data_IF_934592571209
#
_entry.id   IF_934592571209
#
_cell.length_a   1.000
_cell.length_b   1.000
_cell.length_c   1.000
_cell.angle_alpha   90.00
_cell.angle_beta   90.00
_cell.angle_gamma   90.00
#
_symmetry.space_group_name_H-M   'P 1'
#
loop_
_entity.id
_entity.type
_entity.pdbx_description
1 polymer ?
2 polymer ?
3 water ?
#
# COMPACT_ATOMS: atom_id res chain seq x y z
N UNK A 1 -10.98 18.28 9.52
CA UNK A 1 -10.82 18.51 8.09
C UNK A 1 -9.39 18.94 7.78
N UNK A 2 -8.52 18.90 8.80
CA UNK A 2 -7.10 19.07 8.55
C UNK A 2 -6.60 17.90 7.72
N UNK A 3 -5.96 18.21 6.59
CA UNK A 3 -5.41 17.19 5.73
C UNK A 3 -3.96 17.52 5.40
N UNK A 4 -3.16 16.47 5.22
CA UNK A 4 -1.75 16.59 4.90
C UNK A 4 -1.51 15.92 3.55
N UNK A 5 -0.69 16.56 2.71
CA UNK A 5 -0.41 16.03 1.37
C UNK A 5 1.09 16.14 1.09
N UNK A 6 1.76 14.99 0.99
CA UNK A 6 3.15 14.96 0.59
C UNK A 6 3.29 15.05 -0.92
N UNK A 7 4.35 15.72 -1.37
CA UNK A 7 4.67 15.74 -2.79
C UNK A 7 6.18 15.81 -2.97
N UNK A 8 6.61 15.41 -4.16
CA UNK A 8 8.02 15.40 -4.48
C UNK A 8 8.19 14.52 -5.70
N UNK A 9 9.42 14.42 -6.20
CA UNK A 9 9.65 13.55 -7.36
C UNK A 9 9.52 12.10 -6.95
N UNK A 10 9.01 11.28 -7.84
CA UNK A 10 8.98 9.87 -7.56
C UNK A 10 10.31 9.16 -7.79
N UNK A 11 11.25 9.83 -8.46
CA UNK A 11 12.51 9.23 -8.87
C UNK A 11 13.65 10.20 -8.64
N UNK A 12 14.68 9.76 -7.92
CA UNK A 12 15.93 10.51 -7.79
C UNK A 12 17.10 9.57 -7.98
N UNK A 13 18.21 10.10 -8.44
CA UNK A 13 19.37 9.27 -8.70
C UNK A 13 20.23 9.15 -7.44
N UNK A 14 20.98 8.05 -7.30
CA UNK A 14 21.90 7.94 -6.17
C UNK A 14 22.86 9.12 -6.14
N UNK A 15 23.08 9.62 -4.92
CA UNK A 15 23.89 10.76 -4.51
C UNK A 15 23.15 12.09 -4.64
N UNK A 16 21.99 12.14 -5.28
CA UNK A 16 21.24 13.38 -5.38
C UNK A 16 20.58 13.70 -4.04
N UNK A 17 19.96 14.88 -3.97
CA UNK A 17 19.23 15.27 -2.75
C UNK A 17 17.73 15.14 -3.01
N UNK A 18 17.06 14.33 -2.18
CA UNK A 18 15.61 14.20 -2.23
C UNK A 18 14.95 15.37 -1.54
N UNK A 19 14.03 16.05 -2.23
CA UNK A 19 13.31 17.20 -1.69
C UNK A 19 11.82 16.91 -1.72
N UNK A 20 11.19 16.90 -0.54
CA UNK A 20 9.77 16.66 -0.40
C UNK A 20 9.10 17.82 0.33
N UNK A 21 7.83 18.00 0.06
CA UNK A 21 7.03 18.99 0.78
C UNK A 21 5.81 18.32 1.37
N UNK A 22 5.33 18.90 2.47
CA UNK A 22 4.14 18.45 3.16
C UNK A 22 3.22 19.67 3.27
N UNK A 23 2.15 19.68 2.49
CA UNK A 23 1.25 20.82 2.44
C UNK A 23 0.03 20.54 3.32
N UNK A 24 -0.22 21.44 4.26
CA UNK A 24 -1.32 21.29 5.19
C UNK A 24 -2.48 22.16 4.73
N UNK A 25 -3.68 21.60 4.77
CA UNK A 25 -4.89 22.32 4.41
C UNK A 25 -5.94 22.08 5.49
N UNK A 26 -6.89 23.00 5.58
CA UNK A 26 -7.92 22.93 6.61
C UNK A 26 -7.49 23.40 7.98
N UNK A 27 -6.28 23.94 8.09
CA UNK A 27 -5.77 24.42 9.36
C UNK A 27 -4.36 24.93 9.17
N UNK A 28 -3.85 25.57 10.22
CA UNK A 28 -2.53 26.18 10.18
C UNK A 28 -1.46 25.23 10.70
N UNK A 29 -0.24 25.40 10.19
CA UNK A 29 0.89 24.67 10.76
C UNK A 29 1.36 25.27 12.07
N UNK A 30 0.86 26.44 12.45
CA UNK A 30 1.29 27.11 13.67
C UNK A 30 0.97 26.26 14.89
N UNK A 31 1.91 26.24 15.84
CA UNK A 31 1.69 25.67 17.14
C UNK A 31 2.04 24.19 17.25
N UNK A 32 1.99 23.44 16.15
CA UNK A 32 2.23 22.01 16.15
C UNK A 32 3.67 21.69 15.76
N UNK A 33 4.21 20.64 16.36
CA UNK A 33 5.29 19.92 15.71
C UNK A 33 4.73 19.12 14.55
N UNK A 34 5.54 18.96 13.51
CA UNK A 34 5.17 18.21 12.32
C UNK A 34 6.29 17.22 12.07
N UNK A 35 5.95 15.94 11.92
CA UNK A 35 6.94 14.89 11.79
C UNK A 35 7.03 14.36 10.36
N UNK A 36 8.21 13.90 10.00
CA UNK A 36 8.43 13.15 8.78
C UNK A 36 8.74 11.70 9.15
N UNK A 37 8.15 10.77 8.39
CA UNK A 37 8.25 9.34 8.63
C UNK A 37 8.46 8.67 7.26
N UNK A 38 9.14 7.52 7.24
CA UNK A 38 9.22 6.78 6.00
C UNK A 38 9.08 5.29 6.23
N UNK A 39 8.76 4.60 5.13
CA UNK A 39 8.54 3.15 5.15
C UNK A 39 9.10 2.53 3.87
N UNK A 40 10.26 1.88 3.94
CA UNK A 40 10.71 1.08 2.80
C UNK A 40 9.67 0.03 2.46
N UNK A 41 9.60 -0.40 1.20
CA UNK A 41 8.61 -1.42 0.83
C UNK A 41 8.70 -2.65 1.72
N UNK A 42 7.57 -3.04 2.29
CA UNK A 42 7.47 -4.24 3.09
C UNK A 42 8.07 -4.15 4.48
N UNK A 43 8.55 -2.97 4.89
CA UNK A 43 9.24 -2.83 6.17
C UNK A 43 8.42 -1.92 7.10
N UNK A 44 9.00 -1.62 8.26
CA UNK A 44 8.31 -0.86 9.27
C UNK A 44 8.47 0.64 9.08
N UNK A 45 7.86 1.39 10.00
CA UNK A 45 7.92 2.84 9.99
C UNK A 45 9.16 3.34 10.71
N UNK A 46 9.84 4.31 10.09
CA UNK A 46 11.02 4.95 10.66
C UNK A 46 10.75 6.44 10.80
N UNK A 47 10.85 6.95 12.03
CA UNK A 47 10.75 8.39 12.22
C UNK A 47 12.01 9.06 11.68
N UNK A 48 11.83 10.09 10.86
CA UNK A 48 12.94 10.83 10.28
C UNK A 48 13.28 12.05 11.12
N UNK A 49 12.28 12.86 11.43
CA UNK A 49 12.54 14.06 12.22
C UNK A 49 11.28 14.88 12.36
N UNK A 50 11.42 16.04 12.98
CA UNK A 50 10.26 16.90 13.13
C UNK A 50 10.66 18.37 13.14
N UNK A 51 9.65 19.23 13.05
CA UNK A 51 9.88 20.67 13.12
C UNK A 51 8.66 21.35 13.72
N UNK A 52 8.92 22.36 14.53
CA UNK A 52 7.94 23.33 15.00
C UNK A 52 8.42 24.69 14.53
N UNK A 53 7.53 25.47 13.91
CA UNK A 53 7.97 26.64 13.16
C UNK A 53 8.69 27.66 14.05
N UNK A 54 8.39 27.69 15.35
CA UNK A 54 9.03 28.64 16.24
C UNK A 54 9.71 27.99 17.43
N UNK A 55 9.86 26.67 17.46
CA UNK A 55 10.55 26.03 18.57
C UNK A 55 11.86 25.39 18.14
N UNK A 56 11.80 24.20 17.56
CA UNK A 56 13.01 23.50 17.23
C UNK A 56 12.78 22.60 16.02
N UNK A 57 13.88 22.04 15.54
CA UNK A 57 13.84 20.91 14.62
C UNK A 57 14.85 19.89 15.10
N UNK A 58 14.59 18.62 14.81
CA UNK A 58 15.55 17.58 15.13
C UNK A 58 15.27 16.39 14.23
N UNK A 59 16.22 15.46 14.22
CA UNK A 59 16.06 14.29 13.37
C UNK A 59 16.71 13.08 14.01
N UNK A 60 16.32 11.93 13.51
CA UNK A 60 16.85 10.64 13.90
C UNK A 60 18.38 10.66 13.87
N UNK A 61 19.07 10.18 14.91
CA UNK A 61 20.53 10.25 14.92
C UNK A 61 21.19 9.53 13.76
N UNK A 62 20.55 8.50 13.22
CA UNK A 62 21.12 7.78 12.09
C UNK A 62 21.03 8.59 10.81
N UNK A 63 20.10 9.54 10.73
CA UNK A 63 19.90 10.31 9.51
C UNK A 63 20.28 11.78 9.64
N UNK A 64 20.64 12.23 10.86
CA UNK A 64 20.78 13.66 11.10
C UNK A 64 21.80 14.32 10.18
N UNK A 65 22.87 13.62 9.80
CA UNK A 65 23.86 14.26 8.95
C UNK A 65 23.35 14.54 7.54
N UNK A 66 22.24 13.93 7.13
CA UNK A 66 21.72 14.11 5.79
C UNK A 66 20.36 14.79 5.74
N UNK A 67 19.74 15.08 6.90
CA UNK A 67 18.36 15.53 6.97
C UNK A 67 18.32 17.02 7.27
N UNK A 68 17.54 17.76 6.48
CA UNK A 68 17.22 19.15 6.79
C UNK A 68 15.72 19.31 6.65
N UNK A 69 15.06 19.69 7.74
CA UNK A 69 13.62 19.91 7.74
C UNK A 69 13.38 21.39 7.98
N UNK A 70 12.45 21.96 7.24
CA UNK A 70 12.13 23.38 7.38
C UNK A 70 10.63 23.59 7.19
N UNK A 71 10.20 24.84 7.33
CA UNK A 71 8.80 25.20 7.23
C UNK A 71 8.67 26.49 6.42
N UNK A 72 7.48 26.68 5.86
CA UNK A 72 7.14 27.90 5.12
C UNK A 72 5.74 28.30 5.57
N UNK A 73 5.65 29.35 6.40
CA UNK A 73 4.35 29.72 6.95
C UNK A 73 3.41 30.25 5.87
N UNK A 74 3.94 31.01 4.90
CA UNK A 74 3.09 31.56 3.87
C UNK A 74 2.45 30.46 3.04
N UNK A 75 3.17 29.36 2.81
CA UNK A 75 2.63 28.25 2.05
C UNK A 75 1.98 27.19 2.94
N UNK A 76 2.05 27.35 4.25
CA UNK A 76 1.53 26.36 5.19
C UNK A 76 2.09 24.97 4.88
N UNK A 77 3.42 24.93 4.71
CA UNK A 77 4.13 23.74 4.25
C UNK A 77 5.31 23.44 5.14
N UNK A 78 5.56 22.15 5.34
CA UNK A 78 6.83 21.64 5.84
C UNK A 78 7.59 21.03 4.67
N UNK A 79 8.91 20.95 4.82
CA UNK A 79 9.74 20.38 3.76
C UNK A 79 10.79 19.47 4.38
N UNK A 80 11.22 18.50 3.59
CA UNK A 80 12.28 17.59 3.98
C UNK A 80 13.29 17.55 2.86
N UNK A 81 14.56 17.74 3.19
CA UNK A 81 15.65 17.49 2.26
C UNK A 81 16.51 16.38 2.82
N UNK A 82 16.74 15.34 2.02
CA UNK A 82 17.57 14.20 2.40
C UNK A 82 18.70 14.09 1.38
N UNK A 83 19.93 14.34 1.82
CA UNK A 83 21.04 14.43 0.88
C UNK A 83 21.73 13.08 0.69
N UNK A 84 22.50 12.99 -0.39
CA UNK A 84 23.34 11.82 -0.69
C UNK A 84 22.55 10.51 -0.63
N UNK A 85 21.44 10.45 -1.38
CA UNK A 85 20.56 9.28 -1.24
C UNK A 85 21.20 8.06 -1.88
N UNK A 86 20.77 6.89 -1.38
CA UNK A 86 21.10 5.61 -1.97
C UNK A 86 19.81 4.78 -2.05
N UNK A 87 19.94 3.57 -2.59
CA UNK A 87 18.79 2.67 -2.65
C UNK A 87 18.16 2.43 -1.28
N UNK A 88 18.94 2.56 -0.20
CA UNK A 88 18.40 2.40 1.15
C UNK A 88 17.38 3.47 1.50
N UNK A 89 17.31 4.55 0.72
CA UNK A 89 16.34 5.60 0.95
C UNK A 89 15.07 5.43 0.10
N UNK A 90 14.99 4.39 -0.71
CA UNK A 90 13.74 4.09 -1.42
C UNK A 90 12.67 3.74 -0.40
N UNK A 91 11.56 4.49 -0.41
CA UNK A 91 10.56 4.33 0.63
C UNK A 91 9.35 5.18 0.27
N UNK A 92 8.23 4.91 0.94
CA UNK A 92 7.14 5.87 0.96
C UNK A 92 7.39 6.82 2.11
N UNK A 93 7.26 8.12 1.85
CA UNK A 93 7.54 9.16 2.81
C UNK A 93 6.24 9.81 3.25
N UNK A 94 6.07 9.97 4.56
CA UNK A 94 4.86 10.55 5.16
C UNK A 94 5.19 11.76 6.01
N UNK A 95 4.25 12.68 6.10
CA UNK A 95 4.26 13.63 7.21
C UNK A 95 3.07 13.36 8.14
N UNK A 96 3.20 13.86 9.37
CA UNK A 96 2.16 13.66 10.37
C UNK A 96 2.12 14.87 11.30
N UNK A 97 0.92 15.19 11.77
CA UNK A 97 0.77 16.22 12.79
C UNK A 97 1.08 15.67 14.16
N UNK A 98 1.95 16.37 14.89
CA UNK A 98 2.61 15.87 16.10
C UNK A 98 2.13 16.73 17.26
N UNK A 99 2.96 16.85 18.30
CA UNK A 99 2.56 17.52 19.53
C UNK A 99 2.23 18.99 19.34
N UNK A 100 1.18 19.46 20.03
CA UNK A 100 0.79 20.85 20.02
C UNK A 100 1.32 21.55 21.28
N UNK A 101 1.94 22.71 21.09
CA UNK A 101 2.46 23.54 22.17
C UNK A 101 1.59 24.77 22.32
N UNK A 102 1.01 24.94 23.51
CA UNK A 102 0.20 26.11 23.82
C UNK A 102 1.10 27.32 24.07
N UNK A 103 0.46 28.50 24.08
CA UNK A 103 1.21 29.75 24.31
C UNK A 103 1.84 29.75 25.69
N UNK A 104 1.23 29.07 26.66
CA UNK A 104 1.81 28.95 27.99
C UNK A 104 3.15 28.23 27.98
N UNK A 105 3.45 27.46 26.92
CA UNK A 105 4.64 26.64 26.87
C UNK A 105 4.41 25.18 27.20
N UNK A 106 3.26 24.85 27.76
CA UNK A 106 2.92 23.45 28.01
C UNK A 106 2.39 22.81 26.74
N UNK A 107 2.25 21.50 26.75
CA UNK A 107 1.99 20.77 25.52
C UNK A 107 1.15 19.55 25.82
N UNK A 108 0.67 18.90 24.77
CA UNK A 108 0.07 17.58 24.92
C UNK A 108 0.56 16.71 23.77
N UNK A 109 1.24 15.62 24.11
CA UNK A 109 1.76 14.71 23.10
C UNK A 109 0.65 14.21 22.19
N UNK A 110 0.93 14.20 20.88
CA UNK A 110 -0.03 13.78 19.88
C UNK A 110 0.71 13.29 18.64
N UNK A 111 0.00 12.51 17.84
CA UNK A 111 0.50 12.03 16.55
C UNK A 111 -0.72 11.55 15.79
N UNK A 112 -1.64 12.46 15.46
CA UNK A 112 -3.02 12.08 15.22
C UNK A 112 -3.49 12.15 13.77
N UNK A 113 -2.74 12.80 12.89
CA UNK A 113 -3.14 12.91 11.49
C UNK A 113 -1.96 12.55 10.62
N UNK A 114 -2.17 11.64 9.66
CA UNK A 114 -1.15 11.26 8.70
C UNK A 114 -1.50 11.81 7.33
N UNK A 115 -0.47 12.11 6.55
CA UNK A 115 -0.62 12.34 5.13
C UNK A 115 -0.83 11.02 4.40
N UNK A 116 -0.99 11.11 3.07
CA UNK A 116 -1.25 9.93 2.26
C UNK A 116 0.03 9.17 1.91
N UNK A 117 1.17 9.83 1.97
CA UNK A 117 2.45 9.28 1.60
C UNK A 117 2.77 9.52 0.14
N UNK A 118 4.07 9.66 -0.12
CA UNK A 118 4.53 9.78 -1.49
C UNK A 118 5.71 8.84 -1.68
N UNK A 119 5.67 8.06 -2.76
CA UNK A 119 6.65 7.01 -2.99
C UNK A 119 7.86 7.60 -3.70
N UNK A 120 9.04 7.30 -3.18
CA UNK A 120 10.30 7.74 -3.77
C UNK A 120 11.15 6.52 -4.07
N UNK A 121 11.66 6.43 -5.30
CA UNK A 121 12.59 5.38 -5.70
C UNK A 121 13.92 6.03 -6.02
N UNK A 122 15.00 5.47 -5.49
CA UNK A 122 16.35 5.97 -5.74
C UNK A 122 17.01 5.00 -6.73
N UNK A 123 17.25 5.47 -7.95
CA UNK A 123 17.75 4.61 -9.02
C UNK A 123 18.39 5.51 -10.08
N UNK A 124 19.34 4.94 -10.83
CA UNK A 124 19.85 5.65 -12.00
C UNK A 124 19.06 5.36 -13.27
N UNK A 125 18.10 4.44 -13.23
CA UNK A 125 17.30 4.14 -14.40
C UNK A 125 16.39 5.31 -14.74
N UNK A 126 16.05 5.42 -16.03
CA UNK A 126 15.23 6.51 -16.51
C UNK A 126 13.75 6.22 -16.32
N UNK A 127 12.97 7.28 -16.13
CA UNK A 127 11.51 7.15 -16.06
C UNK A 127 10.99 6.57 -17.37
N UNK A 128 9.95 5.75 -17.28
CA UNK A 128 9.28 5.24 -18.47
C UNK A 128 7.79 5.13 -18.23
N UNK A 129 7.00 5.73 -19.11
CA UNK A 129 5.57 5.63 -19.04
C UNK A 129 5.06 4.30 -19.52
N UNK A 130 3.90 3.88 -19.05
CA UNK A 130 3.40 2.55 -19.39
C UNK A 130 2.73 2.50 -20.75
N UNK A 131 2.65 1.29 -21.29
CA UNK A 131 1.76 0.95 -22.39
C UNK A 131 0.53 0.28 -21.80
N UNK A 132 -0.65 0.68 -22.25
CA UNK A 132 -1.90 0.21 -21.68
C UNK A 132 -2.64 -0.59 -22.73
N UNK A 133 -3.05 -1.80 -22.37
CA UNK A 133 -3.78 -2.65 -23.29
C UNK A 133 -5.08 -3.10 -22.64
N UNK A 134 -6.17 -3.14 -23.39
CA UNK A 134 -7.44 -3.55 -22.81
C UNK A 134 -7.51 -5.07 -22.67
N UNK A 135 -8.18 -5.52 -21.60
CA UNK A 135 -8.50 -6.93 -21.41
C UNK A 135 -10.00 -7.07 -21.65
N UNK A 136 -10.36 -7.55 -22.84
CA UNK A 136 -11.76 -7.55 -23.26
C UNK A 136 -12.55 -8.64 -22.55
N UNK A 137 -13.86 -8.45 -22.35
CA UNK A 137 -14.71 -9.47 -21.72
C UNK A 137 -14.72 -10.82 -22.46
N UNK A 145 -24.59 -14.46 -14.65
CA UNK A 145 -24.37 -13.48 -15.69
C UNK A 145 -23.39 -12.40 -15.28
N UNK A 146 -22.13 -12.78 -15.05
CA UNK A 146 -21.11 -11.86 -14.60
C UNK A 146 -19.87 -12.03 -15.48
N UNK A 147 -19.17 -10.92 -15.74
CA UNK A 147 -18.02 -10.92 -16.63
C UNK A 147 -16.92 -10.04 -16.06
N UNK A 148 -15.67 -10.42 -16.33
CA UNK A 148 -14.50 -9.65 -15.92
C UNK A 148 -13.89 -8.98 -17.13
N UNK A 149 -13.41 -7.76 -16.93
CA UNK A 149 -12.66 -7.05 -17.96
C UNK A 149 -11.61 -6.22 -17.24
N UNK A 150 -10.64 -5.72 -17.99
CA UNK A 150 -9.60 -5.02 -17.28
C UNK A 150 -8.71 -4.25 -18.21
N UNK A 151 -7.59 -3.79 -17.65
CA UNK A 151 -6.54 -3.13 -18.40
C UNK A 151 -5.20 -3.67 -17.95
N UNK A 152 -4.31 -3.89 -18.90
CA UNK A 152 -2.96 -4.37 -18.64
C UNK A 152 -2.02 -3.19 -18.81
N UNK A 153 -1.31 -2.84 -17.74
CA UNK A 153 -0.48 -1.64 -17.68
C UNK A 153 0.96 -2.12 -17.64
N UNK A 154 1.68 -1.97 -18.76
CA UNK A 154 2.92 -2.69 -18.98
C UNK A 154 4.12 -1.75 -19.05
N UNK A 155 5.23 -2.20 -18.44
CA UNK A 155 6.57 -1.68 -18.72
C UNK A 155 6.71 -0.19 -18.36
N UNK A 156 6.49 0.11 -17.08
CA UNK A 156 6.66 1.47 -16.57
C UNK A 156 7.69 1.51 -15.44
N UNK A 157 8.16 2.72 -15.13
CA UNK A 157 9.13 2.91 -14.05
C UNK A 157 9.23 4.39 -13.69
N UNK A 158 9.30 4.70 -12.39
CA UNK A 158 9.16 3.79 -11.25
C UNK A 158 7.69 3.63 -10.86
N UNK A 159 7.46 3.01 -9.70
CA UNK A 159 6.13 2.93 -9.13
C UNK A 159 5.72 4.31 -8.60
N UNK A 160 4.42 4.56 -8.48
CA UNK A 160 3.28 3.71 -8.78
C UNK A 160 2.52 4.16 -10.01
N UNK A 161 1.58 3.34 -10.47
CA UNK A 161 0.51 3.81 -11.33
C UNK A 161 -0.79 3.61 -10.58
N UNK A 162 -1.72 4.53 -10.80
CA UNK A 162 -3.08 4.41 -10.28
C UNK A 162 -4.01 4.18 -11.46
N UNK A 163 -5.03 3.37 -11.24
CA UNK A 163 -6.02 3.08 -12.27
C UNK A 163 -7.39 3.32 -11.67
N UNK A 164 -8.11 4.29 -12.24
CA UNK A 164 -9.53 4.41 -11.96
C UNK A 164 -10.31 3.88 -13.16
N UNK A 165 -11.61 3.71 -12.95
CA UNK A 165 -12.51 3.23 -13.99
C UNK A 165 -13.64 4.23 -14.19
N UNK A 166 -13.88 4.58 -15.45
CA UNK A 166 -14.95 5.51 -15.82
C UNK A 166 -14.81 6.83 -15.07
N UNK A 167 -13.58 7.36 -15.09
CA UNK A 167 -13.24 8.66 -14.50
C UNK A 167 -13.58 8.68 -13.01
N UNK A 168 -13.27 7.60 -12.31
CA UNK A 168 -13.52 7.50 -10.90
C UNK A 168 -14.97 7.27 -10.51
N UNK A 169 -15.86 7.13 -11.48
CA UNK A 169 -17.28 6.92 -11.18
C UNK A 169 -17.63 5.46 -11.00
N UNK A 170 -16.73 4.54 -11.33
CA UNK A 170 -16.96 3.11 -11.15
C UNK A 170 -16.12 2.65 -9.97
N UNK A 171 -16.79 2.25 -8.89
CA UNK A 171 -16.16 1.82 -7.64
C UNK A 171 -16.98 0.64 -7.12
N UNK A 172 -16.63 -0.56 -7.58
CA UNK A 172 -17.30 -1.76 -7.10
C UNK A 172 -16.36 -2.96 -7.19
N UNK A 173 -16.55 -3.78 -8.22
CA UNK A 173 -15.70 -4.95 -8.39
C UNK A 173 -14.30 -4.63 -8.87
N UNK A 174 -13.86 -3.37 -8.68
CA UNK A 174 -12.55 -2.95 -9.14
C UNK A 174 -11.48 -3.56 -8.25
N UNK A 175 -10.45 -4.14 -8.87
CA UNK A 175 -9.26 -4.52 -8.12
C UNK A 175 -8.04 -4.21 -8.97
N UNK A 176 -7.12 -3.42 -8.42
CA UNK A 176 -5.86 -3.14 -9.09
C UNK A 176 -4.78 -3.93 -8.37
N UNK A 177 -4.12 -4.82 -9.11
CA UNK A 177 -3.20 -5.76 -8.55
C UNK A 177 -1.86 -5.13 -8.20
N UNK A 178 -1.10 -5.74 -7.30
CA UNK A 178 0.28 -5.32 -7.11
C UNK A 178 1.04 -5.47 -8.41
N UNK A 179 2.03 -4.61 -8.60
CA UNK A 179 2.86 -4.69 -9.79
C UNK A 179 3.83 -5.85 -9.69
N UNK A 180 4.22 -6.36 -10.84
CA UNK A 180 5.33 -7.32 -10.95
C UNK A 180 6.54 -6.57 -11.48
N UNK A 181 7.72 -6.85 -10.91
CA UNK A 181 8.98 -6.29 -11.40
C UNK A 181 9.57 -7.28 -12.39
N UNK A 182 9.61 -6.90 -13.66
CA UNK A 182 10.12 -7.78 -14.71
C UNK A 182 11.64 -7.69 -14.80
N UNK A 183 12.25 -8.65 -15.50
CA UNK A 183 13.70 -8.71 -15.58
C UNK A 183 14.28 -7.50 -16.28
N UNK A 184 13.48 -6.82 -17.13
CA UNK A 184 13.87 -5.53 -17.68
C UNK A 184 14.10 -4.47 -16.62
N UNK A 185 13.66 -4.70 -15.38
CA UNK A 185 13.66 -3.65 -14.39
C UNK A 185 12.44 -2.76 -14.46
N UNK A 186 11.47 -3.11 -15.30
CA UNK A 186 10.23 -2.36 -15.46
C UNK A 186 9.11 -3.07 -14.74
N UNK A 187 8.09 -2.30 -14.34
CA UNK A 187 6.92 -2.82 -13.66
C UNK A 187 5.76 -3.01 -14.62
N UNK A 188 4.90 -3.99 -14.31
CA UNK A 188 3.62 -4.15 -14.98
C UNK A 188 2.58 -4.50 -13.94
N UNK A 189 1.35 -4.09 -14.19
CA UNK A 189 0.25 -4.54 -13.34
C UNK A 189 -1.00 -4.64 -14.20
N UNK A 190 -2.05 -5.16 -13.60
CA UNK A 190 -3.36 -5.17 -14.22
C UNK A 190 -4.37 -4.59 -13.25
N UNK A 191 -5.43 -4.01 -13.81
CA UNK A 191 -6.56 -3.58 -13.03
C UNK A 191 -7.79 -4.22 -13.66
N UNK A 192 -8.66 -4.76 -12.83
CA UNK A 192 -9.80 -5.54 -13.32
C UNK A 192 -11.08 -5.07 -12.62
N UNK A 193 -12.21 -5.22 -13.30
CA UNK A 193 -13.51 -4.97 -12.71
C UNK A 193 -14.45 -6.09 -13.13
N UNK A 194 -15.31 -6.52 -12.20
CA UNK A 194 -16.34 -7.52 -12.50
C UNK A 194 -17.65 -6.78 -12.72
N UNK A 195 -18.29 -7.03 -13.86
CA UNK A 195 -19.46 -6.26 -14.27
C UNK A 195 -20.58 -7.23 -14.64
N UNK A 196 -21.85 -6.83 -14.51
CA UNK A 196 -22.93 -7.70 -14.98
C UNK A 196 -22.84 -7.91 -16.50
N UNK A 197 -23.06 -9.15 -16.91
CA UNK A 197 -23.04 -9.47 -18.34
C UNK A 197 -24.08 -8.68 -19.12
N UNK A 198 -25.20 -8.33 -18.48
CA UNK A 198 -26.27 -7.62 -19.17
C UNK A 198 -25.85 -6.21 -19.56
N UNK A 199 -24.92 -5.61 -18.84
CA UNK A 199 -24.46 -4.26 -19.13
C UNK A 199 -23.28 -4.25 -20.10
N UNK A 200 -22.96 -5.39 -20.73
CA UNK A 200 -21.81 -5.44 -21.64
C UNK A 200 -22.08 -4.77 -22.97
N UNK A 201 -23.27 -4.92 -23.51
CA UNK A 201 -23.54 -4.19 -24.75
C UNK A 201 -24.04 -2.78 -24.48
N UNK A 202 -24.10 -2.41 -23.22
CA UNK A 202 -24.66 -1.17 -22.79
C UNK A 202 -23.72 -0.17 -22.21
N UNK A 203 -23.12 -0.51 -21.09
CA UNK A 203 -22.24 0.39 -20.47
C UNK A 203 -20.86 0.23 -21.08
N UNK A 204 -20.20 1.33 -21.21
CA UNK A 204 -18.80 1.32 -21.61
C UNK A 204 -17.92 1.33 -20.37
N UNK A 205 -16.75 0.70 -20.49
CA UNK A 205 -15.79 0.63 -19.41
C UNK A 205 -14.44 1.15 -19.89
N UNK A 206 -13.96 2.20 -19.25
CA UNK A 206 -12.71 2.85 -19.63
C UNK A 206 -11.83 2.93 -18.39
N UNK A 207 -10.63 2.37 -18.48
CA UNK A 207 -9.68 2.54 -17.40
C UNK A 207 -8.90 3.84 -17.60
N UNK A 208 -8.73 4.58 -16.51
CA UNK A 208 -7.95 5.81 -16.52
C UNK A 208 -6.63 5.52 -15.79
N UNK A 209 -5.55 5.47 -16.56
CA UNK A 209 -4.23 5.10 -16.04
C UNK A 209 -3.39 6.35 -15.87
N UNK A 210 -2.87 6.56 -14.66
CA UNK A 210 -2.02 7.70 -14.35
C UNK A 210 -0.65 7.19 -13.91
N UNK A 211 0.40 7.70 -14.55
CA UNK A 211 1.76 7.43 -14.13
C UNK A 211 2.41 8.80 -13.88
N UNK A 212 2.33 9.25 -12.63
CA UNK A 212 2.81 10.60 -12.30
C UNK A 212 4.29 10.82 -12.61
N UNK A 213 5.22 9.86 -12.43
CA UNK A 213 6.63 10.19 -12.67
C UNK A 213 6.94 10.52 -14.12
N UNK A 214 6.15 10.02 -15.05
CA UNK A 214 6.28 10.38 -16.46
C UNK A 214 5.17 11.31 -16.92
N UNK A 215 4.31 11.75 -16.00
CA UNK A 215 3.07 12.46 -16.32
C UNK A 215 2.40 11.82 -17.53
N UNK A 216 2.26 10.50 -17.51
CA UNK A 216 1.50 9.79 -18.52
C UNK A 216 0.07 9.64 -18.03
N UNK A 217 -0.88 9.95 -18.92
CA UNK A 217 -2.30 9.74 -18.65
C UNK A 217 -2.88 9.02 -19.85
N UNK A 218 -3.53 7.88 -19.61
CA UNK A 218 -4.07 7.06 -20.69
C UNK A 218 -5.47 6.58 -20.30
N UNK A 219 -6.43 6.77 -21.20
CA UNK A 219 -7.74 6.16 -21.11
C UNK A 219 -7.82 5.05 -22.15
N UNK A 220 -8.27 3.87 -21.74
CA UNK A 220 -8.41 2.74 -22.64
C UNK A 220 -9.79 2.12 -22.45
N UNK A 221 -10.52 1.93 -23.54
CA UNK A 221 -11.81 1.24 -23.47
C UNK A 221 -11.60 -0.27 -23.55
N UNK A 222 -12.23 -1.00 -22.63
CA UNK A 222 -12.28 -2.46 -22.68
C UNK A 222 -13.64 -2.88 -23.21
N UNK A 223 -13.67 -3.31 -24.47
CA UNK A 223 -14.89 -3.60 -25.22
C UNK A 223 -14.89 -5.04 -25.73
N UNK A 224 -16.07 -5.66 -25.86
CA UNK A 224 -16.20 -7.05 -26.34
C UNK A 224 -15.52 -7.33 -27.68
N UNK B 1 18.41 3.93 26.03
CA UNK B 1 17.96 4.06 24.68
C UNK B 1 16.47 3.73 24.68
N UNK B 2 15.69 4.60 24.09
CA UNK B 2 14.23 4.42 24.04
C UNK B 2 13.89 3.39 22.97
N UNK B 3 13.29 2.28 23.39
CA UNK B 3 12.92 1.19 22.49
C UNK B 3 11.49 0.77 22.79
N UNK B 4 10.70 0.56 21.75
CA UNK B 4 9.37 -0.04 21.86
C UNK B 4 9.44 -1.41 21.22
N UNK B 5 9.20 -2.46 21.99
CA UNK B 5 9.30 -3.82 21.50
C UNK B 5 7.91 -4.36 21.16
N UNK B 6 7.73 -4.75 19.91
CA UNK B 6 6.55 -5.44 19.43
C UNK B 6 6.94 -6.77 18.81
N UNK B 7 6.19 -7.82 19.13
CA UNK B 7 6.41 -9.06 18.40
C UNK B 7 5.79 -8.94 17.01
N UNK B 8 6.38 -9.61 16.01
CA UNK B 8 6.02 -9.28 14.62
C UNK B 8 4.64 -9.75 14.19
N UNK B 9 4.00 -10.68 14.89
CA UNK B 9 2.70 -11.14 14.42
C UNK B 9 1.83 -11.63 15.58
N UNK B 10 0.53 -11.61 15.33
CA UNK B 10 -0.47 -12.06 16.28
C UNK B 10 -1.61 -12.66 15.48
N UNK B 11 -2.41 -13.50 16.14
CA UNK B 11 -3.46 -14.21 15.43
C UNK B 11 -4.62 -14.49 16.36
N UNK B 12 -5.83 -14.44 15.81
CA UNK B 12 -7.04 -14.82 16.56
C UNK B 12 -8.17 -14.97 15.54
N UNK B 13 -9.26 -15.59 16.00
CA UNK B 13 -10.36 -15.93 15.10
C UNK B 13 -11.31 -14.75 14.90
N UNK B 14 -11.99 -14.78 13.75
CA UNK B 14 -13.09 -13.88 13.48
C UNK B 14 -14.06 -13.87 14.65
N UNK B 15 -14.40 -12.67 15.10
CA UNK B 15 -15.35 -12.50 16.19
C UNK B 15 -14.74 -12.53 17.57
N UNK B 16 -13.49 -12.98 17.70
CA UNK B 16 -12.84 -13.06 19.00
C UNK B 16 -12.25 -11.69 19.37
N UNK B 17 -11.58 -11.64 20.51
CA UNK B 17 -10.75 -10.50 20.88
C UNK B 17 -9.28 -10.87 20.80
N UNK B 18 -8.44 -9.85 20.63
CA UNK B 18 -7.01 -10.03 20.69
C UNK B 18 -6.42 -8.84 21.44
N UNK B 19 -5.35 -9.10 22.18
CA UNK B 19 -4.63 -8.05 22.89
C UNK B 19 -3.20 -7.97 22.35
N UNK B 20 -2.91 -6.89 21.63
CA UNK B 20 -1.58 -6.67 21.10
C UNK B 20 -0.73 -5.97 22.15
N UNK B 21 0.57 -6.27 22.16
CA UNK B 21 1.43 -5.76 23.20
C UNK B 21 2.56 -4.91 22.63
N UNK B 22 2.88 -3.85 23.36
CA UNK B 22 4.00 -2.96 23.06
C UNK B 22 4.74 -2.72 24.37
N UNK B 23 6.02 -3.06 24.42
CA UNK B 23 6.78 -2.99 25.67
C UNK B 23 7.78 -1.84 25.62
N UNK B 24 7.70 -0.94 26.60
CA UNK B 24 8.66 0.15 26.73
C UNK B 24 9.95 -0.33 27.40
N UNK B 25 11.08 0.20 26.92
CA UNK B 25 12.34 -0.05 27.59
C UNK B 25 12.30 0.51 29.02
N UNK B 26 13.12 -0.09 29.89
CA UNK B 26 12.91 0.06 31.33
C UNK B 26 13.00 1.51 31.80
N UNK B 27 13.92 2.28 31.23
CA UNK B 27 14.01 3.67 31.65
C UNK B 27 12.85 4.55 31.26
N UNK B 28 11.89 4.02 30.51
CA UNK B 28 10.81 4.82 29.95
C UNK B 28 9.47 4.18 30.23
N UNK B 29 9.36 3.45 31.34
CA UNK B 29 8.18 2.63 31.61
C UNK B 29 6.95 3.46 31.92
N UNK B 30 7.08 4.78 32.12
CA UNK B 30 5.94 5.63 32.41
C UNK B 30 5.48 6.45 31.22
N UNK B 31 6.01 6.19 30.03
CA UNK B 31 5.66 6.97 28.85
C UNK B 31 4.27 6.63 28.34
N UNK B 32 3.59 7.64 27.78
CA UNK B 32 2.43 7.36 26.96
C UNK B 32 2.86 6.81 25.60
N UNK B 33 1.94 6.14 24.92
CA UNK B 33 2.19 5.71 23.54
C UNK B 33 0.98 6.06 22.68
N UNK B 34 1.19 6.00 21.37
CA UNK B 34 0.10 6.01 20.41
C UNK B 34 0.10 4.69 19.67
N UNK B 35 -1.08 4.24 19.26
CA UNK B 35 -1.24 3.10 18.38
C UNK B 35 -1.66 3.58 17.00
N UNK B 36 -1.04 3.01 15.96
CA UNK B 36 -1.36 3.31 14.57
C UNK B 36 -1.65 2.00 13.83
N UNK B 37 -2.60 2.05 12.92
CA UNK B 37 -3.04 0.91 12.13
C UNK B 37 -2.71 1.16 10.67
N UNK B 38 -2.21 0.14 9.99
CA UNK B 38 -1.91 0.25 8.56
C UNK B 38 -2.50 -0.97 7.88
N UNK B 39 -3.69 -0.81 7.32
CA UNK B 39 -4.31 -1.88 6.58
C UNK B 39 -3.52 -2.12 5.30
N UNK B 40 -3.53 -3.35 4.78
CA UNK B 40 -2.65 -3.65 3.64
C UNK B 40 -2.95 -2.74 2.46
N UNK B 41 -1.91 -2.13 1.92
CA UNK B 41 -2.02 -1.29 0.75
C UNK B 41 -2.18 0.20 1.00
N UNK B 42 -2.52 0.61 2.22
CA UNK B 42 -2.77 2.03 2.46
C UNK B 42 -1.77 2.59 3.47
N UNK B 43 -1.86 3.90 3.71
CA UNK B 43 -1.03 4.53 4.70
C UNK B 43 -1.53 4.28 6.09
N UNK B 44 -0.69 4.62 7.08
CA UNK B 44 -1.10 4.50 8.48
C UNK B 44 -2.22 5.47 8.82
N UNK B 45 -2.98 5.09 9.84
CA UNK B 45 -3.91 5.99 10.50
C UNK B 45 -3.77 5.83 12.00
N UNK B 46 -3.96 6.93 12.71
CA UNK B 46 -3.89 6.93 14.16
C UNK B 46 -5.13 6.26 14.75
N UNK B 47 -4.92 5.42 15.77
CA UNK B 47 -6.00 4.77 16.50
C UNK B 47 -6.30 5.44 17.83
N UNK B 48 -5.30 5.59 18.68
CA UNK B 48 -5.54 6.08 20.04
C UNK B 48 -4.21 6.40 20.69
N UNK B 49 -4.29 7.20 21.76
CA UNK B 49 -3.19 7.38 22.70
C UNK B 49 -3.50 6.60 23.97
N UNK B 50 -2.50 5.88 24.49
CA UNK B 50 -2.62 5.15 25.75
C UNK B 50 -1.72 5.83 26.79
N UNK B 51 -2.31 6.26 27.89
CA UNK B 51 -1.59 7.04 28.89
C UNK B 51 -1.02 6.16 30.00
N UNK B 52 -0.10 6.74 30.76
CA UNK B 52 0.55 6.01 31.85
C UNK B 52 -0.47 5.55 32.88
N UNK B 53 -1.48 6.35 33.15
CA UNK B 53 -2.43 5.99 34.18
C UNK B 53 -3.44 4.94 33.72
N UNK B 54 -3.33 4.47 32.49
CA UNK B 54 -4.24 3.48 31.96
C UNK B 54 -5.37 4.05 31.14
N UNK B 55 -5.57 5.37 31.16
CA UNK B 55 -6.61 5.93 30.35
C UNK B 55 -6.20 5.88 28.89
N UNK B 56 -7.19 5.90 28.01
CA UNK B 56 -6.89 5.94 26.59
C UNK B 56 -7.89 6.86 25.92
N UNK B 57 -7.48 7.41 24.78
CA UNK B 57 -8.25 8.38 24.03
C UNK B 57 -8.21 7.95 22.56
N UNK B 58 -9.36 7.52 22.05
CA UNK B 58 -9.45 7.13 20.65
C UNK B 58 -9.47 8.36 19.75
N UNK B 59 -8.92 8.19 18.55
CA UNK B 59 -9.09 9.20 17.54
C UNK B 59 -10.51 9.27 17.03
N UNK B 60 -10.88 10.43 16.50
CA UNK B 60 -12.18 10.61 15.88
C UNK B 60 -12.42 9.55 14.82
N UNK B 61 -13.61 8.94 14.85
CA UNK B 61 -14.00 7.95 13.86
C UNK B 61 -13.46 6.56 14.07
N UNK B 62 -12.60 6.34 15.06
CA UNK B 62 -12.06 5.01 15.31
C UNK B 62 -13.10 4.19 16.07
N UNK B 63 -13.38 2.95 15.63
CA UNK B 63 -14.46 2.17 16.26
C UNK B 63 -14.20 1.90 17.74
N UNK B 64 -15.29 1.80 18.51
CA UNK B 64 -15.12 1.55 19.94
C UNK B 64 -14.70 0.12 20.24
N UNK B 65 -14.63 -0.76 19.23
CA UNK B 65 -14.05 -2.07 19.42
C UNK B 65 -12.58 -2.00 19.78
N UNK B 66 -11.93 -0.86 19.53
CA UNK B 66 -10.53 -0.64 19.85
C UNK B 66 -10.43 0.05 21.20
N UNK B 67 -9.68 -0.57 22.12
CA UNK B 67 -9.41 0.07 23.41
C UNK B 67 -7.95 -0.16 23.77
N UNK B 68 -7.48 0.57 24.77
CA UNK B 68 -6.10 0.50 25.18
C UNK B 68 -6.00 0.42 26.68
N UNK B 69 -4.86 -0.09 27.14
CA UNK B 69 -4.65 -0.28 28.57
C UNK B 69 -3.15 -0.37 28.84
N UNK B 70 -2.81 -0.38 30.13
CA UNK B 70 -1.43 -0.27 30.59
C UNK B 70 -1.20 -1.28 31.72
N UNK B 71 0.04 -1.79 31.80
CA UNK B 71 0.45 -2.59 32.95
C UNK B 71 1.97 -2.49 33.04
N UNK B 72 2.45 -1.70 33.99
CA UNK B 72 3.89 -1.50 34.13
C UNK B 72 4.48 -0.90 32.87
N UNK B 73 5.41 -1.62 32.24
CA UNK B 73 6.01 -1.17 31.00
C UNK B 73 5.27 -1.66 29.77
N UNK B 74 4.20 -2.43 29.96
CA UNK B 74 3.40 -2.93 28.85
C UNK B 74 2.32 -1.93 28.49
N UNK B 75 2.12 -1.76 27.19
CA UNK B 75 1.02 -0.97 26.65
C UNK B 75 0.25 -1.87 25.71
N UNK B 76 -1.06 -1.85 25.80
CA UNK B 76 -1.87 -2.82 25.08
C UNK B 76 -2.85 -2.13 24.15
N UNK B 77 -3.18 -2.83 23.08
CA UNK B 77 -4.29 -2.50 22.18
C UNK B 77 -5.19 -3.72 22.15
N UNK B 78 -6.40 -3.59 22.66
CA UNK B 78 -7.34 -4.70 22.64
C UNK B 78 -8.38 -4.44 21.55
N UNK B 79 -8.54 -5.40 20.65
CA UNK B 79 -9.53 -5.30 19.59
C UNK B 79 -10.54 -6.39 19.83
N UNK B 80 -11.78 -6.01 20.04
CA UNK B 80 -12.84 -6.96 20.28
C UNK B 80 -13.71 -7.10 19.04
N UNK B 81 -14.46 -8.20 18.99
CA UNK B 81 -15.30 -8.55 17.85
C UNK B 81 -14.53 -8.40 16.54
N UNK B 82 -13.44 -9.17 16.43
CA UNK B 82 -12.54 -9.04 15.27
C UNK B 82 -13.29 -9.22 13.97
N UNK B 83 -13.03 -8.32 13.03
CA UNK B 83 -13.58 -8.35 11.68
C UNK B 83 -12.44 -8.49 10.68
N UNK B 84 -12.78 -8.92 9.47
CA UNK B 84 -11.78 -9.08 8.43
C UNK B 84 -10.94 -7.82 8.24
N UNK B 85 -11.57 -6.64 8.31
CA UNK B 85 -10.86 -5.38 8.11
C UNK B 85 -9.82 -5.09 9.18
N UNK B 86 -9.81 -5.85 10.28
CA UNK B 86 -8.80 -5.65 11.31
C UNK B 86 -7.47 -6.31 10.97
N UNK B 87 -7.41 -7.11 9.90
CA UNK B 87 -6.11 -7.62 9.46
C UNK B 87 -5.29 -6.45 8.96
N UNK B 88 -4.20 -6.18 9.64
CA UNK B 88 -3.44 -4.96 9.42
C UNK B 88 -2.15 -5.08 10.22
N UNK B 89 -1.25 -4.13 9.97
CA UNK B 89 -0.05 -3.97 10.78
C UNK B 89 -0.32 -2.88 11.79
N UNK B 90 0.00 -3.16 13.05
CA UNK B 90 -0.25 -2.24 14.15
C UNK B 90 1.09 -1.79 14.72
N UNK B 91 1.31 -0.48 14.74
CA UNK B 91 2.55 0.10 15.23
C UNK B 91 2.29 0.88 16.51
N UNK B 92 3.10 0.64 17.52
CA UNK B 92 3.08 1.59 18.62
C UNK B 92 4.18 2.62 18.38
N UNK B 93 4.03 3.76 19.06
CA UNK B 93 4.89 4.91 18.82
C UNK B 93 4.90 5.76 20.08
N UNK B 94 6.03 6.40 20.37
CA UNK B 94 6.06 7.24 21.55
C UNK B 94 6.90 8.49 21.27
N UNK B 95 6.95 9.37 22.27
CA UNK B 95 7.56 10.68 22.17
C UNK B 95 8.65 10.80 23.23
N UNK B 96 9.86 11.17 22.81
CA UNK B 96 10.94 11.44 23.72
C UNK B 96 11.48 12.84 23.50
N UNK B 97 12.54 13.15 24.25
CA UNK B 97 13.17 14.47 24.14
C UNK B 97 13.83 14.58 22.77
N UNK B 98 13.23 15.38 21.90
CA UNK B 98 13.76 15.60 20.58
C UNK B 98 13.68 14.38 19.66
N UNK B 99 12.84 13.40 19.98
CA UNK B 99 12.84 12.13 19.26
C UNK B 99 11.43 11.56 19.28
N UNK B 100 11.08 10.81 18.24
CA UNK B 100 9.95 9.90 18.30
C UNK B 100 10.46 8.54 17.82
N UNK B 101 9.88 7.47 18.37
CA UNK B 101 10.26 6.13 17.95
C UNK B 101 9.02 5.27 17.74
N UNK B 102 9.13 4.36 16.79
CA UNK B 102 8.11 3.37 16.49
C UNK B 102 8.57 1.99 16.96
N UNK B 103 7.61 1.19 17.40
CA UNK B 103 7.82 -0.23 17.49
C UNK B 103 7.95 -0.84 16.11
N UNK B 104 8.34 -2.12 16.08
CA UNK B 104 8.57 -2.80 14.81
C UNK B 104 7.33 -3.20 14.05
N UNK B 105 6.17 -3.07 14.66
CA UNK B 105 4.89 -3.44 14.07
C UNK B 105 4.51 -4.88 14.36
N UNK B 106 3.21 -5.10 14.49
CA UNK B 106 2.64 -6.44 14.67
C UNK B 106 1.62 -6.68 13.56
N UNK B 107 1.81 -7.74 12.78
CA UNK B 107 0.86 -8.08 11.74
C UNK B 107 -0.21 -9.00 12.33
N UNK B 108 -1.46 -8.55 12.31
CA UNK B 108 -2.57 -9.34 12.84
C UNK B 108 -3.24 -10.15 11.75
N UNK B 109 -3.33 -11.46 11.95
CA UNK B 109 -4.11 -12.34 11.09
C UNK B 109 -5.42 -12.65 11.79
N UNK B 110 -6.53 -12.50 11.06
CA UNK B 110 -7.84 -12.86 11.56
C UNK B 110 -8.24 -14.18 10.89
N UNK B 111 -8.25 -15.25 11.68
CA UNK B 111 -8.45 -16.60 11.20
C UNK B 111 -9.94 -16.94 11.11
N UNK B 112 -10.24 -17.93 10.27
CA UNK B 112 -11.59 -18.48 10.26
C UNK B 112 -12.63 -17.67 9.51
N UNK B 113 -12.19 -16.87 8.53
CA UNK B 113 -13.12 -16.16 7.66
C UNK B 113 -13.77 -17.17 6.71
N UNK B 114 -14.88 -16.80 6.08
CA UNK B 114 -15.60 -17.78 5.27
C UNK B 114 -14.79 -18.24 4.05
N UNK B 115 -14.84 -19.55 3.83
CA UNK B 115 -14.14 -20.15 2.70
C UNK B 115 -14.80 -19.72 1.39
N UNK B 116 -13.97 -19.56 0.36
CA UNK B 116 -14.47 -19.16 -0.96
C UNK B 116 -13.55 -19.72 -2.04
N UNK B 117 -14.14 -20.40 -3.03
CA UNK B 117 -13.35 -20.88 -4.16
C UNK B 117 -13.06 -19.73 -5.12
N UNK B 118 -11.92 -19.77 -5.82
CA UNK B 118 -11.60 -18.69 -6.74
C UNK B 118 -12.40 -18.75 -8.03
N UNK B 119 -12.70 -17.56 -8.55
CA UNK B 119 -13.20 -17.38 -9.90
C UNK B 119 -12.01 -17.06 -10.79
N UNK B 120 -11.86 -17.77 -11.90
CA UNK B 120 -10.72 -17.61 -12.79
C UNK B 120 -11.19 -17.05 -14.13
N UNK B 121 -10.51 -16.01 -14.59
CA UNK B 121 -10.70 -15.48 -15.94
C UNK B 121 -9.36 -15.42 -16.63
N UNK B 122 -9.28 -16.00 -17.83
CA UNK B 122 -8.04 -16.01 -18.61
C UNK B 122 -8.23 -15.12 -19.82
N UNK B 123 -7.39 -14.11 -19.93
CA UNK B 123 -7.47 -13.18 -21.05
C UNK B 123 -6.39 -13.51 -22.06
N UNK B 124 -6.74 -13.64 -23.34
CA UNK B 124 -5.72 -13.79 -24.37
C UNK B 124 -5.00 -12.47 -24.58
N UNK B 125 -3.88 -12.48 -25.30
CA UNK B 125 -3.26 -11.21 -25.68
C UNK B 125 -4.25 -10.37 -26.46
N UNK B 126 -4.27 -9.07 -26.15
CA UNK B 126 -5.13 -8.16 -26.89
C UNK B 126 -4.62 -7.97 -28.31
N UNK B 127 -5.54 -7.65 -29.22
CA UNK B 127 -5.10 -7.35 -30.58
C UNK B 127 -4.14 -6.15 -30.59
N UNK B 128 -4.35 -5.20 -29.69
CA UNK B 128 -3.45 -4.06 -29.59
C UNK B 128 -2.04 -4.49 -29.20
N UNK B 129 -1.91 -5.42 -28.25
CA UNK B 129 -0.58 -5.87 -27.85
C UNK B 129 0.09 -6.67 -28.96
N UNK B 130 -0.67 -7.54 -29.63
CA UNK B 130 -0.11 -8.29 -30.75
C UNK B 130 0.33 -7.35 -31.86
N UNK B 131 -0.41 -6.27 -32.09
CA UNK B 131 0.00 -5.28 -33.09
C UNK B 131 1.29 -4.59 -32.67
N UNK B 132 1.56 -4.53 -31.36
CA UNK B 132 2.82 -4.05 -30.83
C UNK B 132 3.87 -5.15 -30.75
N UNK B 133 3.58 -6.31 -31.37
CA UNK B 133 4.53 -7.41 -31.51
C UNK B 133 4.95 -7.98 -30.16
N UNK B 134 4.00 -8.00 -29.21
CA UNK B 134 4.19 -8.65 -27.91
C UNK B 134 2.94 -9.48 -27.61
N UNK B 135 3.02 -10.30 -26.57
CA UNK B 135 1.90 -11.18 -26.21
C UNK B 135 1.97 -11.53 -24.72
N UNK B 136 0.92 -11.20 -23.98
CA UNK B 136 0.81 -11.55 -22.57
C UNK B 136 -0.52 -12.23 -22.35
N UNK B 137 -0.50 -13.43 -21.77
CA UNK B 137 -1.71 -14.04 -21.25
C UNK B 137 -1.87 -13.61 -19.81
N UNK B 138 -3.09 -13.25 -19.43
CA UNK B 138 -3.36 -12.72 -18.09
C UNK B 138 -4.37 -13.63 -17.44
N UNK B 139 -3.97 -14.32 -16.39
CA UNK B 139 -4.85 -15.21 -15.66
C UNK B 139 -5.26 -14.50 -14.38
N UNK B 140 -6.53 -14.09 -14.32
CA UNK B 140 -7.05 -13.36 -13.17
C UNK B 140 -7.78 -14.32 -12.24
N UNK B 141 -7.42 -14.28 -10.96
CA UNK B 141 -7.95 -15.21 -9.95
C UNK B 141 -8.60 -14.36 -8.86
N UNK B 142 -9.90 -14.53 -8.66
CA UNK B 142 -10.66 -13.59 -7.85
C UNK B 142 -11.44 -14.27 -6.73
N UNK B 143 -11.69 -13.48 -5.68
CA UNK B 143 -12.73 -13.77 -4.67
C UNK B 143 -12.54 -15.13 -3.98
N UNK B 144 -11.33 -15.43 -3.53
CA UNK B 144 -11.06 -16.68 -2.83
C UNK B 144 -10.57 -16.44 -1.41
N UNK B 145 -10.75 -17.44 -0.56
CA UNK B 145 -10.25 -17.44 0.80
C UNK B 145 -10.12 -18.89 1.26
N UNK B 146 -9.01 -19.25 1.92
CA UNK B 146 -7.84 -18.45 2.31
C UNK B 146 -6.98 -17.98 1.16
N UNK B 147 -6.07 -17.07 1.46
CA UNK B 147 -5.33 -16.37 0.43
C UNK B 147 -4.06 -17.04 -0.01
N UNK B 148 -4.19 -18.27 -0.52
CA UNK B 148 -3.05 -19.00 -1.07
C UNK B 148 -3.53 -19.85 -2.24
N UNK B 149 -2.83 -19.76 -3.37
CA UNK B 149 -3.12 -20.54 -4.56
C UNK B 149 -1.80 -20.92 -5.21
N UNK B 150 -1.85 -21.95 -6.06
CA UNK B 150 -0.76 -22.21 -6.99
C UNK B 150 -1.33 -22.18 -8.41
N UNK B 151 -0.48 -21.77 -9.35
CA UNK B 151 -0.88 -21.58 -10.74
C UNK B 151 -0.01 -22.47 -11.60
N UNK B 152 -0.63 -23.14 -12.57
CA UNK B 152 0.08 -23.96 -13.54
C UNK B 152 -0.36 -23.57 -14.94
N UNK B 153 0.61 -23.34 -15.81
CA UNK B 153 0.35 -22.95 -17.19
C UNK B 153 0.66 -24.12 -18.11
N UNK B 154 -0.13 -24.24 -19.17
CA UNK B 154 0.07 -25.27 -20.16
C UNK B 154 -0.12 -24.69 -21.56
N UNK B 155 0.63 -25.21 -22.51
CA UNK B 155 0.47 -24.92 -23.92
C UNK B 155 0.02 -26.19 -24.61
N UNK B 156 -1.19 -26.17 -25.16
CA UNK B 156 -1.84 -27.34 -25.75
C UNK B 156 -2.11 -28.44 -24.74
N UNK B 157 -1.38 -28.45 -23.62
CA UNK B 157 -1.51 -29.46 -22.59
C UNK B 157 -0.20 -29.81 -21.95
N UNK B 158 0.94 -29.28 -22.53
CA UNK B 158 2.29 -29.43 -21.99
C UNK B 158 2.60 -28.29 -21.02
N UNK B 159 3.19 -28.60 -19.87
CA UNK B 159 3.48 -27.55 -18.88
C UNK B 159 4.45 -26.51 -19.44
N UNK B 160 4.19 -25.25 -19.13
CA UNK B 160 5.05 -24.13 -19.49
C UNK B 160 5.57 -23.51 -18.20
N UNK B 161 6.88 -23.49 -18.04
CA UNK B 161 7.53 -22.93 -16.86
C UNK B 161 8.10 -21.54 -17.11
N UNK B 162 8.64 -21.30 -18.29
CA UNK B 162 9.36 -20.06 -18.56
C UNK B 162 8.41 -18.90 -18.80
N UNK B 163 8.78 -17.73 -18.30
CA UNK B 163 8.02 -16.52 -18.55
C UNK B 163 6.76 -16.38 -17.74
N UNK B 164 6.67 -17.04 -16.58
CA UNK B 164 5.50 -16.95 -15.71
C UNK B 164 5.82 -16.01 -14.56
N UNK B 165 4.94 -15.05 -14.32
CA UNK B 165 5.04 -14.16 -13.17
C UNK B 165 3.71 -14.19 -12.44
N UNK B 166 3.73 -14.50 -11.15
CA UNK B 166 2.52 -14.60 -10.38
C UNK B 166 2.62 -13.70 -9.16
N UNK B 167 1.56 -12.94 -8.88
CA UNK B 167 1.59 -12.04 -7.73
C UNK B 167 1.21 -12.80 -6.46
N UNK B 168 1.64 -12.26 -5.34
CA UNK B 168 1.20 -12.76 -4.06
C UNK B 168 -0.24 -12.31 -3.82
N UNK B 169 -1.13 -13.21 -3.40
CA UNK B 169 -2.54 -12.81 -3.21
C UNK B 169 -2.68 -11.63 -2.27
N UNK B 170 -3.58 -10.74 -2.61
CA UNK B 170 -3.86 -9.62 -1.78
C UNK B 170 -5.35 -9.41 -1.64
N UNK B 171 -5.74 -8.81 -0.54
CA UNK B 171 -7.12 -8.60 -0.25
C UNK B 171 -7.85 -7.59 -1.10
N UNK B 172 -8.98 -8.00 -1.61
CA UNK B 172 -9.86 -7.16 -2.38
C UNK B 172 -10.71 -6.29 -1.45
N UNK B 173 -11.48 -5.40 -2.02
CA UNK B 173 -12.32 -4.53 -1.21
C UNK B 173 -13.38 -5.32 -0.45
N UNK B 174 -13.85 -6.43 -1.03
CA UNK B 174 -14.83 -7.28 -0.35
C UNK B 174 -14.19 -8.26 0.63
N UNK B 175 -12.90 -8.09 0.92
CA UNK B 175 -12.12 -8.86 1.90
C UNK B 175 -11.86 -10.29 1.46
N UNK B 176 -12.20 -10.65 0.23
CA UNK B 176 -11.68 -11.88 -0.34
C UNK B 176 -10.36 -11.57 -1.03
N UNK B 177 -9.63 -12.61 -1.39
CA UNK B 177 -8.32 -12.46 -2.01
C UNK B 177 -8.42 -12.52 -3.52
N UNK B 178 -7.46 -11.87 -4.17
CA UNK B 178 -7.27 -11.98 -5.61
C UNK B 178 -5.80 -12.18 -5.89
N UNK B 179 -5.52 -12.75 -7.06
CA UNK B 179 -4.14 -12.88 -7.52
C UNK B 179 -4.12 -12.85 -9.04
N UNK B 180 -2.95 -12.57 -9.58
CA UNK B 180 -2.79 -12.51 -11.04
C UNK B 180 -1.57 -13.30 -11.44
N UNK B 181 -1.67 -13.96 -12.60
CA UNK B 181 -0.52 -14.64 -13.18
C UNK B 181 -0.41 -14.22 -14.63
N UNK B 182 0.82 -14.00 -15.08
CA UNK B 182 1.10 -13.54 -16.42
C UNK B 182 2.01 -14.53 -17.09
N UNK B 183 1.68 -14.91 -18.32
CA UNK B 183 2.58 -15.73 -19.12
C UNK B 183 3.00 -14.91 -20.33
N UNK B 184 4.29 -14.64 -20.44
CA UNK B 184 4.81 -13.85 -21.55
C UNK B 184 5.28 -14.75 -22.68
N UNK B 185 4.86 -14.42 -23.90
CA UNK B 185 5.13 -15.21 -25.10
C UNK B 185 5.44 -14.25 -26.24
N UNK B 186 6.00 -14.80 -27.33
CA UNK B 186 6.00 -14.01 -28.55
C UNK B 186 4.70 -14.22 -29.28
N UNK B 187 4.29 -13.28 -30.13
CA UNK B 187 3.11 -13.49 -30.97
C UNK B 187 3.16 -14.78 -31.79
N UNK B 188 4.33 -15.13 -32.34
CA UNK B 188 4.43 -16.37 -33.10
C UNK B 188 4.16 -17.59 -32.22
N UNK B 189 4.63 -17.56 -30.96
CA UNK B 189 4.35 -18.68 -30.08
C UNK B 189 2.86 -18.79 -29.78
N UNK B 190 2.24 -17.66 -29.46
CA UNK B 190 0.81 -17.62 -29.21
C UNK B 190 0.03 -18.21 -30.37
N UNK B 191 0.34 -17.79 -31.57
CA UNK B 191 -0.38 -18.25 -32.74
C UNK B 191 -0.09 -19.69 -33.14
N UNK B 192 1.01 -20.26 -32.68
CA UNK B 192 1.40 -21.59 -33.05
C UNK B 192 0.73 -22.74 -32.33
N UNK B 193 0.11 -22.46 -31.22
CA UNK B 193 -0.51 -23.53 -30.44
C UNK B 193 -2.02 -23.53 -30.66
N UNK B 194 -2.63 -24.68 -30.35
CA UNK B 194 -4.08 -24.78 -30.36
C UNK B 194 -4.69 -23.97 -29.22
N UNK B 195 -4.04 -23.98 -28.05
CA UNK B 195 -4.61 -23.33 -26.88
C UNK B 195 -3.56 -23.21 -25.79
N UNK B 196 -3.87 -22.36 -24.81
CA UNK B 196 -3.11 -22.23 -23.58
C UNK B 196 -4.07 -22.35 -22.41
N UNK B 197 -3.56 -22.86 -21.29
CA UNK B 197 -4.37 -23.15 -20.13
C UNK B 197 -3.77 -22.51 -18.88
N UNK B 198 -4.64 -21.95 -18.05
CA UNK B 198 -4.26 -21.49 -16.73
C UNK B 198 -5.03 -22.33 -15.72
N UNK B 199 -4.32 -23.06 -14.87
CA UNK B 199 -4.92 -23.94 -13.88
C UNK B 199 -4.56 -23.42 -12.49
N UNK B 200 -5.57 -23.17 -11.68
CA UNK B 200 -5.39 -22.62 -10.33
C UNK B 200 -5.79 -23.69 -9.33
N UNK B 201 -4.88 -24.00 -8.41
CA UNK B 201 -5.17 -24.94 -7.33
C UNK B 201 -5.41 -24.16 -6.05
N UNK B 202 -6.54 -24.44 -5.38
CA UNK B 202 -6.95 -23.73 -4.18
C UNK B 202 -7.57 -24.74 -3.23
N UNK B 203 -6.94 -24.91 -2.06
CA UNK B 203 -7.41 -25.87 -1.05
C UNK B 203 -7.66 -27.23 -1.68
N UNK B 204 -6.71 -27.67 -2.50
CA UNK B 204 -6.77 -29.01 -3.06
C UNK B 204 -7.73 -29.21 -4.21
N UNK B 205 -8.40 -28.16 -4.67
CA UNK B 205 -9.26 -28.22 -5.84
C UNK B 205 -8.71 -27.33 -6.93
N UNK B 206 -8.86 -27.77 -8.17
CA UNK B 206 -8.31 -27.05 -9.32
C UNK B 206 -9.42 -26.44 -10.15
N UNK B 207 -9.18 -25.23 -10.63
CA UNK B 207 -10.04 -24.53 -11.58
C UNK B 207 -9.17 -24.18 -12.77
N UNK B 208 -9.65 -24.51 -13.97
CA UNK B 208 -8.84 -24.34 -15.18
C UNK B 208 -9.62 -23.59 -16.24
N UNK B 209 -8.95 -22.65 -16.91
CA UNK B 209 -9.52 -21.91 -18.02
C UNK B 209 -8.60 -21.99 -19.23
N UNK B 210 -9.19 -22.03 -20.42
CA UNK B 210 -8.45 -22.19 -21.66
C UNK B 210 -8.79 -21.07 -22.62
N UNK B 211 -7.80 -20.61 -23.39
CA UNK B 211 -8.01 -19.65 -24.48
C UNK B 211 -7.26 -20.12 -25.70
N UNK B 212 -7.81 -19.79 -26.87
CA UNK B 212 -7.24 -20.15 -28.16
C UNK B 212 -7.11 -18.91 -29.02
N UNK B 213 -6.10 -18.85 -29.89
CA UNK B 213 -5.86 -17.72 -30.80
C UNK B 213 -7.02 -17.47 -31.76
#
# INVERSE_FOLDING_TARGET
QVQLQESGPGLVKPSETLSLTCTVSGGSISGYYWSWIRQPPGKGLEWIGYIHYSRSTNSNPALKSRVTISSDTSKNQLSLRLSSVTAADTAVYYCARDTYYYDSGDYEDAFDIWGQGTMVTVSSASTKGPSVFPLAPSSKSTSGGTAALGCLVKDYFPEPVTVSWNSGALTSGVHTFPAVLQSSGLYSLSSVVTVPSSSLGTQTYICNVNHKPSNTKVDKKAEPKSC
QLVLTQSPSASASLGASVKLTCTLSSGHSNYAIAWHQQQPGKGPRYLMKVNRDGSHIRGDGIPDRFSGSTSGAERYLTISSLQSEDEADYYCQTWGAGIRVFGGGTKLTVLGQPKAAPSVTLFPPSSEELQANKATLVCLISDFYPGAVTVAWKADGSPVKAGVETTTPSKQSNNKYAASSYLSLTPEQWKSHRSYSCQVTHEGSTVEKTVAPTECS
#
